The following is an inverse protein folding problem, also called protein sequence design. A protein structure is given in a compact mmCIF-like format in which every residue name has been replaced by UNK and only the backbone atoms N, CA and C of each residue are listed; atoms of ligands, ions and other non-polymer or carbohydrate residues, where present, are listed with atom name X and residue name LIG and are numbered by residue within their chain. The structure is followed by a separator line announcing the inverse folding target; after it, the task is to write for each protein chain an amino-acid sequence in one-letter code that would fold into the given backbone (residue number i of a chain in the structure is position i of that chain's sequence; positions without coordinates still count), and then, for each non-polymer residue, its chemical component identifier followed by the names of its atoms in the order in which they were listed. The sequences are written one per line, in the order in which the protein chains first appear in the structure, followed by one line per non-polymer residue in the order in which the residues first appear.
data_IF_100484766286
#
_entry.id   IF_100484766286
#
_cell.length_a   1.000
_cell.length_b   1.000
_cell.length_c   1.000
_cell.angle_alpha   90.00
_cell.angle_beta   90.00
_cell.angle_gamma   90.00
#
_symmetry.space_group_name_H-M   'P 1'
#
loop_
_entity.id
_entity.type
_entity.pdbx_description
1 polymer ?
#
# COMPACT_ATOMS: atom_id res chain seq x y z
N UNK A 1 -12.19 -17.76 22.76
CA UNK A 1 -11.48 -18.42 21.30
C UNK A 1 -11.13 -17.02 20.37
N UNK A 2 -9.91 -17.17 20.23
CA UNK A 2 -9.63 -16.24 19.16
C UNK A 2 -9.91 -16.54 17.87
N UNK A 3 -10.69 -15.54 17.53
CA UNK A 3 -11.55 -15.66 15.78
C UNK A 3 -10.01 -16.03 15.12
N UNK A 4 -10.77 -16.91 13.88
CA UNK A 4 -10.07 -17.19 12.73
C UNK A 4 -9.15 -16.16 12.43
N UNK A 5 -7.91 -15.81 11.84
CA UNK A 5 -7.28 -14.61 11.82
C UNK A 5 -7.76 -14.07 10.15
N UNK A 6 -8.35 -15.13 9.32
CA UNK A 6 -8.88 -15.15 7.67
C UNK A 6 -10.59 -14.18 8.22
N UNK A 7 -11.51 -15.00 9.25
CA UNK A 7 -12.71 -14.48 9.40
C UNK A 7 -12.33 -12.72 10.15
N UNK A 8 -11.45 -12.22 10.74
CA UNK A 8 -10.86 -10.28 11.23
C UNK A 8 -10.42 -10.49 10.06
N UNK A 9 -9.72 -10.54 9.27
CA UNK A 9 -9.26 -10.17 7.84
C UNK A 9 -10.94 -9.48 7.04
N UNK A 10 -11.73 -10.40 6.91
CA UNK A 10 -12.58 -10.28 6.09
C UNK A 10 -13.80 -9.20 6.40
N UNK A 11 -13.64 -9.46 7.55
CA UNK A 11 -14.38 -8.12 8.50
C UNK A 11 -14.17 -6.90 8.38
N UNK A 12 -12.55 -6.35 8.43
CA UNK A 12 -11.84 -5.22 8.11
C UNK A 12 -12.54 -4.96 6.53
N UNK A 13 -11.63 -5.81 5.47
CA UNK A 13 -12.06 -5.60 3.99
C UNK A 13 -13.54 -5.28 4.01
N UNK A 14 -14.47 -5.64 4.96
CA UNK A 14 -15.86 -5.50 4.63
C UNK A 14 -16.10 -4.12 4.66
N UNK A 15 -15.70 -3.63 5.79
CA UNK A 15 -15.85 -2.20 6.53
C UNK A 15 -15.22 -1.30 5.29
N UNK A 16 -13.76 -1.76 4.52
CA UNK A 16 -12.96 -0.55 4.21
C UNK A 16 -13.49 -0.34 2.42
N UNK A 17 -14.13 -2.10 2.08
CA UNK A 17 -14.39 -1.95 0.65
C UNK A 17 -15.47 -2.89 0.40
N UNK A 18 -16.87 -2.35 1.09
CA UNK A 18 -17.75 -3.02 0.79
C UNK A 18 -18.67 -3.87 -0.05
N UNK A 19 -18.17 -3.26 -1.77
CA UNK A 19 -18.67 -3.35 -2.61
C UNK A 19 -18.10 -4.63 -3.44
N UNK A 20 -16.73 -5.36 -2.56
CA UNK A 20 -16.10 -6.12 -3.06
C UNK A 20 -16.57 -7.67 -2.36
N UNK A 21 -15.93 -8.78 -2.56
CA UNK A 21 -16.05 -10.41 -2.58
C UNK A 21 -15.24 -10.48 -1.38
N UNK A 22 -15.31 -9.58 0.08
CA UNK A 22 -14.42 -9.47 0.88
C UNK A 22 -13.80 -11.02 1.48
N UNK A 23 -14.78 -12.25 1.38
CA UNK A 23 -14.20 -13.74 1.52
C UNK A 23 -12.95 -14.12 0.81
N UNK A 24 -12.76 -13.80 -0.74
CA UNK A 24 -12.29 -14.04 -1.85
C UNK A 24 -10.84 -13.44 -1.51
N UNK A 25 -11.49 -11.87 -1.01
CA UNK A 25 -10.17 -11.07 -0.99
C UNK A 25 -9.31 -11.37 0.13
N UNK A 26 -9.95 -11.82 1.45
CA UNK A 26 -9.19 -12.09 1.97
C UNK A 26 -8.36 -13.44 2.48
N UNK A 27 -9.09 -14.63 1.58
CA UNK A 27 -7.96 -15.65 1.42
C UNK A 27 -7.40 -15.26 0.41
N UNK A 28 -7.20 -14.67 -0.49
CA UNK A 28 -6.26 -14.50 -1.18
C UNK A 28 -5.17 -13.51 -0.52
N UNK A 29 -5.36 -12.49 0.19
CA UNK A 29 -4.60 -11.69 0.91
C UNK A 29 -3.49 -12.26 2.07
N UNK A 30 -4.33 -12.71 2.52
CA UNK A 30 -3.62 -14.12 3.48
C UNK A 30 -3.01 -14.95 2.99
N UNK A 31 -3.35 -15.79 2.10
CA UNK A 31 -2.19 -16.42 0.84
C UNK A 31 -1.13 -15.93 0.64
N UNK A 32 -1.02 -14.66 0.32
CA UNK A 32 -0.18 -13.88 -0.29
C UNK A 32 0.91 -13.35 0.96
N UNK A 33 0.50 -13.28 2.76
CA UNK A 33 0.73 -12.74 3.65
C UNK A 33 1.76 -13.42 4.04
N UNK A 34 0.99 -15.00 4.42
CA UNK A 34 1.95 -16.28 4.32
C UNK A 34 3.19 -16.71 3.62
N UNK A 35 2.69 -16.42 2.78
CA UNK A 35 4.51 -17.24 1.41
C UNK A 35 5.09 -16.16 0.83
N UNK A 36 4.77 -14.46 1.48
CA UNK A 36 5.31 -13.41 0.95
C UNK A 36 5.27 -13.19 -0.61
N UNK A 37 4.73 -14.10 -1.71
CA UNK A 37 4.57 -13.62 -2.55
C UNK A 37 3.48 -15.15 -3.11
N UNK A 38 3.07 -14.88 -4.66
CA UNK A 38 2.02 -16.01 -4.98
C UNK A 38 2.32 -15.54 -6.51
N UNK A 39 2.31 -17.02 -7.06
CA UNK A 39 1.87 -16.62 -8.49
C UNK A 39 0.62 -16.91 -9.37
N UNK A 40 0.11 -16.50 -10.28
CA UNK A 40 -1.42 -16.42 -10.80
C UNK A 40 -1.73 -17.23 -10.56
N UNK A 41 -0.92 -18.22 -11.44
CA UNK A 41 -1.30 -19.58 -11.66
C UNK A 41 -1.66 -20.36 -10.35
N UNK A 42 -1.19 -20.12 -9.49
CA UNK A 42 -1.47 -20.74 -8.20
C UNK A 42 -2.64 -20.83 -7.06
N UNK A 43 -3.44 -19.46 -7.53
CA UNK A 43 -4.70 -18.70 -6.75
C UNK A 43 -5.73 -19.62 -7.24
N UNK A 44 -5.97 -20.92 -6.31
CA UNK A 44 -7.40 -21.34 -6.26
C UNK A 44 -8.84 -20.79 -6.85
N UNK A 45 -9.04 -19.98 -7.94
CA UNK A 45 -10.40 -19.42 -7.99
C UNK A 45 -10.43 -19.60 -9.04
N UNK A 46 -11.98 -19.57 -9.99
CA UNK A 46 -12.81 -19.38 -10.90
C UNK A 46 -11.93 -18.28 -11.72
N UNK A 47 -11.53 -18.24 -12.98
CA UNK A 47 -10.77 -17.53 -13.90
C UNK A 47 -11.44 -15.76 -13.37
N UNK A 48 -12.54 -15.36 -13.86
CA UNK A 48 -13.38 -14.61 -13.66
C UNK A 48 -12.93 -13.88 -12.22
N UNK A 49 -13.26 -14.68 -11.45
CA UNK A 49 -13.19 -14.13 -9.93
C UNK A 49 -11.53 -14.12 -9.76
N UNK A 50 -10.92 -14.33 -10.06
CA UNK A 50 -9.43 -14.39 -10.16
C UNK A 50 -8.48 -12.99 -10.87
N UNK A 51 -8.78 -12.71 -11.91
CA UNK A 51 -9.19 -11.26 -12.69
C UNK A 51 -9.60 -10.36 -12.20
N UNK A 52 -10.53 -10.03 -11.66
CA UNK A 52 -11.28 -9.37 -10.89
C UNK A 52 -10.55 -9.02 -9.70
N UNK A 53 -10.48 -9.85 -8.69
CA UNK A 53 -10.33 -9.75 -7.85
C UNK A 53 -8.17 -9.14 -7.63
N UNK A 54 -7.35 -9.41 -8.59
CA UNK A 54 -6.23 -9.26 -8.87
C UNK A 54 -6.41 -7.60 -9.23
N UNK A 55 -6.89 -7.47 -10.69
CA UNK A 55 -7.20 -6.27 -10.84
C UNK A 55 -7.23 -5.11 -10.03
N UNK A 56 -8.67 -5.40 -9.04
CA UNK A 56 -8.84 -4.65 -7.85
C UNK A 56 -7.70 -4.90 -7.02
N UNK A 57 -7.01 -5.78 -6.76
CA UNK A 57 -5.92 -5.65 -5.83
C UNK A 57 -4.81 -5.12 -6.19
N UNK A 58 -4.28 -4.62 -7.11
CA UNK A 58 -3.35 -3.93 -8.22
C UNK A 58 -3.69 -2.48 -7.93
N UNK A 59 -5.09 -2.33 -8.12
CA UNK A 59 -5.36 -0.35 -8.46
C UNK A 59 -5.45 -0.06 -7.06
N UNK A 60 -6.27 -0.74 -5.93
CA UNK A 60 -5.79 -0.55 -4.47
C UNK A 60 -4.32 -0.34 -4.01
N UNK A 61 -3.37 -0.98 -4.68
CA UNK A 61 -1.66 -1.06 -4.38
C UNK A 61 -1.95 -2.33 -3.57
N UNK A 62 -3.25 -3.02 -3.14
CA UNK A 62 -2.40 -3.90 -2.00
C UNK A 62 -1.55 -5.16 -2.17
N UNK A 63 -1.65 -5.27 -3.99
CA UNK A 63 -0.04 -6.19 -4.41
C UNK A 63 0.30 -5.73 -5.49
N UNK A 64 1.66 -5.76 -5.49
CA UNK A 64 2.59 -5.55 -6.46
C UNK A 64 3.25 -7.11 -7.56
N UNK A 65 3.04 -6.62 -8.93
CA UNK A 65 4.05 -7.13 -9.53
C UNK A 65 5.55 -7.36 -9.28
N UNK A 66 6.12 -8.64 -8.90
CA UNK A 66 7.48 -8.71 -8.38
C UNK A 66 8.50 -8.40 -9.96
N UNK A 67 7.87 -8.44 -11.05
CA UNK A 67 8.90 -8.82 -12.12
C UNK A 67 9.13 -6.78 -12.18
N UNK A 68 10.72 -6.82 -12.30
CA UNK A 68 11.31 -5.40 -12.01
C UNK A 68 10.71 -4.58 -13.35
N UNK A 69 9.98 -3.14 -12.73
CA UNK A 69 10.60 -2.47 -14.02
C UNK A 69 11.43 -1.64 -14.67
N UNK A 70 11.68 -0.66 -15.54
CA UNK A 70 12.80 -0.03 -15.60
C UNK A 70 13.02 0.92 -14.53
N UNK A 71 11.84 1.32 -13.70
CA UNK A 71 12.36 2.32 -12.13
C UNK A 71 11.68 1.37 -11.49
N UNK A 72 10.90 2.45 -9.94
CA UNK A 72 10.87 1.73 -8.96
C UNK A 72 9.31 2.71 -8.83
N UNK A 73 8.97 3.40 -9.90
CA UNK A 73 7.66 3.54 -9.86
C UNK A 73 6.64 2.16 -10.23
N UNK A 74 5.37 2.61 -9.37
CA UNK A 74 4.16 1.79 -9.57
C UNK A 74 3.77 1.63 -10.81
N UNK A 75 3.86 2.78 -11.67
CA UNK A 75 3.11 2.83 -12.91
C UNK A 75 3.82 2.18 -14.28
N UNK A 76 5.41 1.82 -13.41
CA UNK A 76 6.44 1.33 -14.65
C UNK A 76 6.08 -0.41 -14.66
N UNK A 77 5.29 -0.89 -13.23
CA UNK A 77 4.98 -2.59 -13.20
C UNK A 77 3.69 -2.58 -13.58
N UNK A 78 3.84 -3.18 -15.00
CA UNK A 78 2.81 -3.60 -15.64
C UNK A 78 2.03 -4.67 -15.49
N UNK A 79 1.17 -4.50 -14.70
CA UNK A 79 0.14 -6.10 -14.59
C UNK A 79 0.11 -7.09 -15.90
N UNK A 80 0.10 -8.41 -15.69
CA UNK A 80 0.29 -9.08 -16.57
C UNK A 80 -0.60 -10.39 -15.83
N UNK A 81 -2.14 -10.83 -16.42
CA UNK A 81 -2.29 -11.54 -15.66
C UNK A 81 -2.18 -13.21 -16.40
N UNK A 82 -0.80 -13.73 -16.23
CA UNK A 82 -0.11 -15.11 -17.03
C UNK A 82 0.27 -15.78 -15.85
N UNK A 83 0.56 -17.07 -15.50
CA UNK A 83 0.55 -18.36 -15.06
C UNK A 83 1.68 -17.93 -14.23
N UNK A 84 2.91 -17.00 -15.05
CA UNK A 84 4.39 -17.18 -13.91
C UNK A 84 4.48 -16.00 -13.34
N UNK A 85 3.39 -14.99 -13.53
CA UNK A 85 3.49 -13.49 -13.03
C UNK A 85 3.52 -14.07 -11.54
N UNK A 86 4.04 -13.30 -10.98
CA UNK A 86 4.28 -13.34 -9.23
C UNK A 86 3.91 -11.77 -8.93
N UNK A 87 3.16 -11.96 -7.61
CA UNK A 87 2.43 -10.55 -7.27
C UNK A 87 2.98 -10.78 -5.32
N UNK A 88 3.73 -9.58 -4.93
CA UNK A 88 3.74 -9.60 -3.86
C UNK A 88 3.29 -8.24 -2.93
N UNK A 89 3.10 -8.42 -1.72
CA UNK A 89 2.44 -7.09 -0.74
C UNK A 89 3.83 -5.81 -0.67
N UNK A 90 3.46 -4.64 -0.86
CA UNK A 90 4.49 -3.74 -0.17
C UNK A 90 4.58 -3.83 1.27
N UNK A 91 5.57 -3.41 1.77
CA UNK A 91 5.61 -3.91 3.41
C UNK A 91 4.49 -3.41 4.50
N UNK A 92 4.16 -2.09 4.24
CA UNK A 92 3.51 -1.46 4.73
C UNK A 92 1.91 -2.36 4.93
N UNK A 93 1.49 -2.27 3.60
CA UNK A 93 0.28 -3.35 2.90
C UNK A 93 0.56 -4.42 3.86
N UNK A 94 1.25 -5.59 4.02
CA UNK A 94 1.58 -6.94 4.89
C UNK A 94 1.28 -6.51 6.36
N UNK A 95 2.20 -5.40 6.77
CA UNK A 95 1.65 -4.86 7.92
C UNK A 95 0.75 -4.90 8.31
N UNK A 96 -0.65 -4.10 7.35
CA UNK A 96 -1.79 -3.80 7.55
C UNK A 96 -2.83 -5.01 7.64
N UNK A 97 -2.44 -6.00 6.38
CA UNK A 97 -3.58 -6.95 6.51
C UNK A 97 -3.02 -8.04 7.58
N UNK A 98 -1.52 -8.36 8.18
CA UNK A 98 -1.50 -8.82 9.89
C UNK A 98 -2.13 -8.23 10.70
N UNK A 99 -2.33 -6.88 10.91
CA UNK A 99 -3.03 -5.92 12.14
C UNK A 99 -4.63 -6.42 11.79
N UNK A 100 -5.15 -6.67 10.08
CA UNK A 100 -6.54 -6.55 10.38
C UNK A 100 -6.74 -8.19 10.33
N UNK A 101 -6.17 -9.28 10.53
CA UNK A 101 -6.78 -10.46 10.53
C UNK A 101 -5.98 -10.56 12.28
N UNK A 102 -5.25 -9.92 12.65
CA UNK A 102 -5.61 -10.10 14.35
C UNK A 102 -6.04 -9.14 15.05
N UNK A 103 -6.97 -8.10 14.34
CA UNK A 103 -8.03 -7.55 15.43
C UNK A 103 -9.06 -7.25 14.45
N UNK A 104 -9.59 -7.94 13.26
CA UNK A 104 -10.41 -7.02 12.63
C UNK A 104 -10.72 -5.98 11.84
N UNK A 105 -10.23 -4.90 12.17
CA UNK A 105 -10.07 -3.70 12.08
C UNK A 105 -9.31 -3.46 10.63
N UNK A 106 -9.47 -2.38 9.96
CA UNK A 106 -8.73 -1.40 9.12
C UNK A 106 -7.68 -0.51 9.64
N UNK A 107 -6.70 -0.71 10.23
CA UNK A 107 -6.07 0.63 10.94
C UNK A 107 -4.78 0.84 10.24
N UNK A 108 -4.29 1.62 8.90
CA UNK A 108 -3.18 2.07 8.79
C UNK A 108 -1.90 2.91 9.21
N UNK A 109 -2.62 3.55 10.25
CA UNK A 109 -1.75 4.06 11.06
C UNK A 109 -0.93 2.95 11.89
N UNK A 110 -1.41 2.19 12.49
CA UNK A 110 -0.50 1.05 13.05
C UNK A 110 0.17 0.33 12.57
N UNK A 111 -0.17 -0.18 10.86
CA UNK A 111 0.48 -0.54 10.32
C UNK A 111 1.88 0.54 10.39
N UNK A 112 1.60 1.59 9.35
CA UNK A 112 2.67 2.80 9.42
C UNK A 112 3.49 2.74 10.51
N UNK A 113 3.14 2.73 11.52
CA UNK A 113 4.25 3.36 12.75
C UNK A 113 5.40 1.79 13.13
N UNK A 114 4.36 0.54 13.25
CA UNK A 114 5.27 -0.34 12.93
C UNK A 114 6.55 -0.51 12.11
N UNK A 115 5.95 -0.10 10.95
CA UNK A 115 6.97 -0.06 10.04
C UNK A 115 7.94 0.48 10.16
N UNK A 116 7.96 2.26 10.98
CA UNK A 116 8.52 3.04 11.04
C UNK A 116 9.40 2.53 12.33
N UNK A 117 8.89 1.96 13.25
CA UNK A 117 9.77 1.60 14.24
C UNK A 117 10.75 0.68 14.61
N UNK A 118 9.96 -0.55 13.14
CA UNK A 118 11.18 -1.57 12.78
C UNK A 118 12.24 -1.17 11.62
N UNK A 119 12.55 -0.07 11.20
CA UNK A 119 13.43 0.63 10.12
C UNK A 119 14.26 1.50 11.52
N UNK A 120 13.83 1.40 12.89
CA UNK A 120 14.63 2.24 13.44
C UNK A 120 14.61 3.70 13.73
N UNK A 121 13.03 4.24 13.53
CA UNK A 121 12.86 5.75 12.98
C UNK A 121 12.91 6.42 14.31
N UNK A 122 13.28 6.99 14.63
CA UNK A 122 13.23 8.08 16.14
C UNK A 122 12.30 9.06 16.34
N UNK A 123 11.51 9.23 14.96
CA UNK A 123 10.14 10.37 14.35
C UNK A 123 8.97 9.41 14.13
N UNK A 124 8.81 8.30 14.44
CA UNK A 124 7.65 7.71 13.83
C UNK A 124 6.34 8.76 13.61
N UNK A 125 5.82 9.33 14.67
CA UNK A 125 5.36 10.17 15.24
C UNK A 125 5.05 11.06 14.07
N UNK A 126 6.06 11.95 14.32
CA UNK A 126 6.49 12.96 13.44
C UNK A 126 6.21 12.49 11.67
N UNK A 127 6.79 11.48 11.53
CA UNK A 127 6.24 10.77 9.82
C UNK A 127 4.55 10.43 9.88
N UNK A 128 4.43 9.81 10.83
CA UNK A 128 2.83 9.54 10.44
C UNK A 128 1.93 10.63 10.48
N UNK A 129 2.53 11.97 11.02
CA UNK A 129 1.71 12.94 10.97
C UNK A 129 1.59 13.56 9.60
N UNK A 130 3.16 13.56 9.39
CA UNK A 130 3.48 14.14 8.30
C UNK A 130 2.59 13.49 6.81
N UNK A 131 2.16 12.29 6.94
CA UNK A 131 1.40 11.04 5.96
C UNK A 131 0.14 11.52 5.79
N UNK A 132 -0.55 11.54 7.33
CA UNK A 132 -1.69 12.08 7.23
C UNK A 132 -2.19 13.08 6.91
N UNK A 133 -0.94 14.42 7.07
CA UNK A 133 -1.42 15.69 6.13
C UNK A 133 -1.22 15.50 5.00
N UNK A 134 -0.17 15.11 4.28
CA UNK A 134 -0.24 14.52 3.01
C UNK A 134 -1.24 13.93 2.39
N UNK A 135 -2.36 13.19 3.16
CA UNK A 135 -3.27 12.67 2.64
C UNK A 135 -4.14 13.63 2.32
N UNK A 136 -4.43 15.01 3.64
CA UNK A 136 -5.62 15.22 3.73
C UNK A 136 -5.15 16.80 2.53
N UNK A 137 -4.49 16.77 1.90
CA UNK A 137 -3.91 17.94 0.92
C UNK A 137 -3.98 17.50 -0.44
N UNK A 138 -3.93 15.74 -1.03
CA UNK A 138 -3.79 15.19 -1.50
C UNK A 138 -4.56 16.00 -3.03
N UNK A 139 -4.43 15.96 -4.26
CA UNK A 139 -4.94 16.27 -4.92
C UNK A 139 -5.34 14.76 -5.94
N UNK A 140 -6.31 14.27 -6.24
CA UNK A 140 -6.56 13.40 -6.95
C UNK A 140 -5.15 12.15 -6.15
N UNK A 141 -5.48 11.73 -5.05
CA UNK A 141 -3.78 10.98 -4.60
C UNK A 141 -2.66 11.05 -4.50
N UNK A 142 -2.93 11.91 -5.25
CA UNK A 142 -0.93 12.84 -5.40
C UNK A 142 -0.76 13.86 -4.58
N UNK A 143 1.28 13.98 -4.34
CA UNK A 143 1.28 15.26 -3.49
C UNK A 143 2.48 15.18 -4.66
N UNK A 144 3.38 16.88 -4.17
CA UNK A 144 4.66 17.26 -4.60
C UNK A 144 5.23 17.20 -3.14
N UNK A 145 6.85 17.33 -3.73
CA UNK A 145 7.73 18.25 -2.64
C UNK A 145 6.93 19.44 -1.93
N UNK A 146 6.84 20.19 -2.59
CA UNK A 146 5.99 21.28 -2.33
C UNK A 146 4.88 20.85 -0.66
N UNK A 147 4.12 20.10 -1.46
CA UNK A 147 2.67 19.67 -0.50
C UNK A 147 3.36 18.83 0.73
N UNK A 148 4.89 18.51 0.55
CA UNK A 148 5.73 18.11 1.64
C UNK A 148 6.01 19.36 2.54
N UNK A 149 6.66 20.09 2.33
CA UNK A 149 7.58 21.22 2.90
C UNK A 149 6.30 21.55 3.64
N UNK A 150 5.15 22.26 2.63
CA UNK A 150 4.16 22.74 3.30
C UNK A 150 3.20 22.11 5.16
N UNK A 151 3.02 20.95 4.88
CA UNK A 151 2.38 20.09 5.51
C UNK A 151 3.75 20.01 6.97
N UNK A 152 4.77 20.10 6.93
CA UNK A 152 6.19 19.94 7.84
C UNK A 152 6.10 21.51 8.62
N UNK A 153 6.42 22.10 7.79
CA UNK A 153 5.77 23.61 8.20
C UNK A 153 4.83 24.22 8.99
N UNK A 154 3.36 24.12 8.84
CA UNK A 154 2.00 24.06 9.24
C UNK A 154 2.11 22.93 10.44
N UNK A 155 2.48 22.15 10.72
CA UNK A 155 2.52 21.28 12.01
C UNK A 155 3.91 21.18 12.73
N UNK A 156 4.88 21.94 12.51
CA UNK A 156 6.28 21.96 13.02
C UNK A 156 6.83 20.87 13.32
N UNK A 157 6.72 19.86 11.95
CA UNK A 157 7.34 19.04 12.35
C UNK A 157 8.75 18.85 12.35
N UNK A 158 9.60 18.29 12.53
CA UNK A 158 11.19 17.80 12.49
C UNK A 158 11.60 16.55 11.64
N UNK A 159 11.12 16.89 10.17
CA UNK A 159 11.36 15.41 9.76
C UNK A 159 12.43 16.23 8.67
N UNK A 160 13.19 15.53 7.95
CA UNK A 160 13.65 16.03 6.78
C UNK A 160 12.94 15.01 5.50
N UNK A 161 12.62 15.87 4.61
CA UNK A 161 11.82 15.80 3.48
C UNK A 161 12.47 14.63 2.64
N UNK A 162 13.86 14.76 1.99
CA UNK A 162 14.77 13.43 1.24
C UNK A 162 14.23 12.08 1.96
N UNK A 163 14.62 12.35 3.32
CA UNK A 163 14.77 11.25 4.44
C UNK A 163 13.46 10.44 4.29
N UNK A 164 12.17 11.22 4.32
CA UNK A 164 10.93 10.97 4.14
C UNK A 164 10.01 10.44 2.92
N UNK A 165 10.70 10.95 2.01
CA UNK A 165 10.06 10.42 0.42
C UNK A 165 10.80 8.88 0.50
N UNK A 166 12.20 9.11 0.91
CA UNK A 166 12.85 7.77 0.78
C UNK A 166 12.52 6.41 1.44
N UNK A 167 12.27 6.31 2.45
CA UNK A 167 11.23 5.70 3.30
C UNK A 167 9.93 5.10 3.02
N UNK A 168 9.35 6.39 2.51
CA UNK A 168 7.76 6.21 2.34
C UNK A 168 7.87 5.53 0.66
N UNK A 169 8.58 5.79 0.18
CA UNK A 169 8.81 4.85 -0.87
C UNK A 169 9.33 3.69 -0.94
N UNK A 170 10.12 3.52 0.19
CA UNK A 170 10.64 1.97 0.65
C UNK A 170 9.57 1.28 1.22
N UNK A 171 8.93 1.78 2.07
CA UNK A 171 7.65 0.90 2.47
C UNK A 171 6.55 0.59 1.77
N UNK A 172 6.47 1.55 0.74
CA UNK A 172 5.48 1.02 -0.18
C UNK A 172 4.15 2.01 0.46
N UNK A 173 4.21 3.09 0.99
CA UNK A 173 3.75 3.98 1.27
C UNK A 173 2.83 5.31 0.10
N UNK A 174 4.28 5.62 -0.80
CA UNK A 174 4.22 6.33 -2.07
C UNK A 174 5.03 5.91 -2.89
N UNK A 175 4.21 6.61 -4.51
CA UNK A 175 5.65 6.10 -5.55
C UNK A 175 5.69 7.48 -6.52
N UNK A 176 6.39 7.51 -7.12
CA UNK A 176 7.00 8.40 -8.11
C UNK A 176 5.89 8.30 -9.09
N UNK A 177 5.20 9.49 -9.66
CA UNK A 177 4.38 9.58 -10.81
C UNK A 177 4.89 9.95 -12.07
N UNK A 178 5.50 9.49 -12.81
CA UNK A 178 6.69 10.06 -13.70
C UNK A 178 5.79 10.68 -15.30
N UNK A 179 4.87 9.72 -15.35
CA UNK A 179 3.96 10.31 -16.92
C UNK A 179 3.94 11.89 -16.97
N UNK A 180 3.63 12.82 -15.64
CA UNK A 180 3.37 13.76 -15.20
C UNK A 180 4.64 14.71 -15.19
N UNK A 181 5.85 14.49 -14.53
CA UNK A 181 6.82 14.61 -14.53
C UNK A 181 7.53 14.67 -15.83
N UNK A 182 7.82 14.19 -16.68
CA UNK A 182 7.81 13.95 -18.15
C UNK A 182 7.52 15.36 -19.00
N UNK A 183 6.62 15.05 -18.49
CA UNK A 183 5.55 16.58 -19.40
C UNK A 183 5.25 17.91 -18.69
N UNK A 184 5.83 18.41 -17.64
CA UNK A 184 5.79 19.35 -16.33
C UNK A 184 7.23 19.92 -15.78
N UNK A 185 7.68 19.03 -15.54
CA UNK A 185 8.95 18.92 -14.65
C UNK A 185 8.71 19.05 -13.26
N UNK A 186 7.69 18.62 -12.56
CA UNK A 186 7.25 18.71 -11.26
C UNK A 186 7.07 17.13 -11.40
N UNK A 187 7.96 16.61 -9.92
CA UNK A 187 7.98 15.77 -9.44
C UNK A 187 6.39 15.37 -8.68
N UNK A 188 5.70 14.70 -8.76
CA UNK A 188 4.56 14.01 -7.92
C UNK A 188 4.71 12.61 -7.66
N UNK A 189 4.06 12.21 -6.42
CA UNK A 189 4.12 10.87 -5.66
C UNK A 189 2.32 10.45 -5.70
N UNK A 190 2.31 9.52 -6.42
CA UNK A 190 1.02 8.95 -5.74
C UNK A 190 0.91 8.30 -4.40
N UNK A 191 -0.31 8.50 -3.62
CA UNK A 191 -0.27 8.24 -2.12
C UNK A 191 -0.70 6.17 -2.25
N UNK A 192 -0.63 5.54 -1.71
CA UNK A 192 -1.10 4.22 -1.57
C UNK A 192 -2.52 4.15 -1.19
N UNK A 193 -3.19 4.43 -1.60
CA UNK A 193 -5.06 4.60 -1.64
C UNK A 193 -5.63 3.58 -0.49
N UNK A 194 -4.94 2.48 -0.59
CA UNK A 194 -5.15 1.28 0.77
C UNK A 194 -4.78 1.79 2.32
N UNK A 195 -3.87 3.01 2.25
CA UNK A 195 -3.49 3.79 3.81
C UNK A 195 -4.53 4.72 3.48
#
# INVERSE_FOLDING_TARGET
MSADPIDNLQRALRSRFPDEPAESLARLLWEILERGSIFYGQIDMPEDEREDLILFAHANRLLMPTKSGRTSAWEDKSLTLAPDESYRMPGVIAKLIKHASETGRWEPEEAILSCLREGGDKREGDKLKLFQGLKDKAQDGKVTPYTFRRVITELGLEVDIDQAIAEFKALGMISPSLHRTLSSGIIEYEINPSL
#
